data_IF_401526277910
#
_entry.id   IF_401526277910
#
_cell.length_a   1.000
_cell.length_b   1.000
_cell.length_c   1.000
_cell.angle_alpha   90.00
_cell.angle_beta   90.00
_cell.angle_gamma   90.00
#
_symmetry.space_group_name_H-M   'P 1'
#
loop_
_entity.id
_entity.type
_entity.pdbx_description
1 polymer ?
#
# COMPACT_ATOMS: atom_id res chain seq x y z
N UNK A 1 -3.75 3.64 -20.14
CA UNK A 1 -2.67 4.69 -19.81
C UNK A 1 -1.62 3.91 -20.89
N UNK A 2 -1.55 2.47 -21.03
CA UNK A 2 -0.91 2.20 -22.05
C UNK A 2 -1.13 2.57 -23.45
N UNK A 3 -2.19 2.79 -24.11
CA UNK A 3 -2.67 3.26 -25.33
C UNK A 3 -2.49 4.68 -25.37
N UNK A 4 -2.48 5.33 -24.29
CA UNK A 4 -2.52 6.76 -24.75
C UNK A 4 -1.25 7.80 -24.25
N UNK A 5 -0.80 7.00 -23.59
CA UNK A 5 0.66 7.22 -22.90
C UNK A 5 2.20 6.29 -23.44
N UNK A 6 2.09 5.71 -23.90
CA UNK A 6 2.66 4.88 -24.84
C UNK A 6 3.42 3.79 -23.42
N UNK A 7 3.19 4.45 -22.02
CA UNK A 7 3.82 3.68 -21.00
C UNK A 7 3.42 3.82 -19.65
N UNK A 8 3.99 3.12 -18.81
CA UNK A 8 4.00 3.13 -17.28
C UNK A 8 4.63 3.11 -16.50
N UNK A 9 5.94 4.05 -16.28
CA UNK A 9 6.63 4.07 -15.67
C UNK A 9 6.68 4.10 -13.81
N UNK A 10 5.84 4.07 -13.26
CA UNK A 10 5.27 3.98 -12.01
C UNK A 10 3.72 3.64 -11.34
N UNK A 11 3.69 2.50 -10.77
CA UNK A 11 2.01 1.76 -10.49
C UNK A 11 2.32 2.06 -8.91
N UNK A 12 1.18 2.68 -8.75
CA UNK A 12 0.87 3.16 -7.23
C UNK A 12 -0.33 2.56 -6.41
N UNK A 13 -0.34 1.08 -6.23
CA UNK A 13 -1.65 0.30 -5.76
C UNK A 13 -1.84 1.55 -4.58
N UNK A 14 -2.97 2.02 -4.84
CA UNK A 14 -3.49 2.51 -3.08
C UNK A 14 -4.67 2.21 -2.81
N UNK A 15 -5.51 1.89 -3.76
CA UNK A 15 -7.02 1.32 -3.71
C UNK A 15 -6.76 0.52 -2.42
N UNK A 16 -8.06 0.44 -1.57
CA UNK A 16 -8.06 -0.49 -0.19
C UNK A 16 -9.16 -0.21 0.39
N UNK A 17 -9.98 -1.37 0.69
CA UNK A 17 -11.03 -1.79 1.84
C UNK A 17 -10.75 -2.18 3.19
N UNK A 18 -11.37 -1.34 4.32
CA UNK A 18 -10.76 -2.19 5.44
C UNK A 18 -12.07 -2.10 6.47
N UNK A 19 -12.94 -3.22 6.31
CA UNK A 19 -14.06 -3.56 6.92
C UNK A 19 -14.01 -4.22 8.50
N UNK A 20 -14.25 -3.82 9.44
CA UNK A 20 -13.99 -4.19 10.67
C UNK A 20 -15.08 -5.10 11.19
N UNK A 21 -14.89 -6.63 11.79
CA UNK A 21 -15.88 -7.63 12.68
C UNK A 21 -14.85 -8.02 13.70
N UNK A 22 -15.69 -8.60 14.91
CA UNK A 22 -15.12 -9.49 15.52
C UNK A 22 -14.91 -10.62 14.52
N UNK A 23 -13.82 -12.04 15.29
CA UNK A 23 -13.38 -12.61 14.09
C UNK A 23 -14.22 -14.16 14.13
N UNK A 24 -15.48 -14.54 15.21
CA UNK A 24 -16.43 -14.92 14.67
C UNK A 24 -17.70 -14.61 13.66
N UNK A 25 -18.06 -13.49 13.55
CA UNK A 25 -18.91 -12.50 12.84
C UNK A 25 -18.29 -12.00 11.53
N UNK A 26 -17.04 -12.66 11.16
CA UNK A 26 -16.72 -11.92 9.85
C UNK A 26 -17.35 -12.73 8.97
N UNK A 27 -18.02 -12.13 8.12
CA UNK A 27 -18.71 -12.68 6.71
C UNK A 27 -17.68 -13.13 5.60
N UNK A 28 -18.00 -14.49 4.92
CA UNK A 28 -16.82 -14.42 3.92
C UNK A 28 -16.69 -13.83 2.67
N UNK A 29 -18.26 -12.69 2.35
CA UNK A 29 -18.35 -11.94 1.31
C UNK A 29 -17.19 -10.73 1.90
N UNK A 30 -16.97 -10.21 3.11
CA UNK A 30 -16.24 -9.40 3.45
C UNK A 30 -14.78 -10.03 3.63
N UNK A 31 -14.15 -10.83 3.73
CA UNK A 31 -12.92 -11.59 3.74
C UNK A 31 -12.72 -11.43 2.14
N UNK A 32 -13.35 -11.93 1.31
CA UNK A 32 -12.83 -12.28 0.02
C UNK A 32 -13.14 -10.44 -0.72
N UNK A 33 -14.08 -9.82 -0.26
CA UNK A 33 -13.97 -8.18 -0.84
C UNK A 33 -12.47 -8.21 -0.97
N UNK A 34 -12.21 -8.09 0.80
CA UNK A 34 -10.97 -7.33 1.30
C UNK A 34 -9.88 -7.94 0.52
N UNK A 35 -9.56 -8.93 0.43
CA UNK A 35 -8.30 -9.51 -0.37
C UNK A 35 -8.51 -9.39 -1.69
N UNK A 36 -9.56 -9.47 -2.29
CA UNK A 36 -9.74 -9.10 -3.85
C UNK A 36 -9.01 -7.83 -4.10
N UNK A 37 -9.93 -6.30 -3.14
CA UNK A 37 -8.94 -5.12 -3.64
C UNK A 37 -7.85 -5.16 -3.46
N UNK A 38 -7.39 -5.41 -1.65
CA UNK A 38 -6.46 -5.33 -1.19
C UNK A 38 -4.90 -5.96 -1.57
N UNK A 39 -5.47 -7.29 -2.01
CA UNK A 39 -4.16 -8.12 -2.55
C UNK A 39 -4.30 -8.38 -4.08
N UNK A 40 -5.77 -9.44 -4.72
CA UNK A 40 -5.26 -9.75 -5.82
C UNK A 40 -5.04 -8.54 -6.84
N UNK A 41 -6.22 -6.96 -6.42
CA UNK A 41 -6.36 -6.13 -7.55
C UNK A 41 -4.38 -5.49 -7.71
N UNK A 42 -3.35 -5.75 -6.71
CA UNK A 42 -2.25 -4.99 -7.04
C UNK A 42 -1.91 -6.46 -7.80
N UNK A 43 -1.59 -7.33 -7.55
CA UNK A 43 -1.31 -8.46 -8.47
C UNK A 43 -1.46 -8.83 -9.93
N UNK A 44 -2.72 -8.15 -9.86
CA UNK A 44 -3.22 -8.61 -11.64
C UNK A 44 -2.54 -7.24 -12.16
N UNK A 45 -2.72 -6.12 -11.46
CA UNK A 45 -2.16 -4.69 -12.41
C UNK A 45 -0.24 -5.01 -12.04
N UNK A 46 0.16 -5.27 -11.50
CA UNK A 46 1.72 -5.76 -11.61
C UNK A 46 1.69 -7.17 -12.08
N UNK A 47 1.23 -7.65 -12.80
CA UNK A 47 1.99 -8.77 -13.11
C UNK A 47 1.08 -8.63 -15.00
N UNK A 48 0.31 -7.17 -14.99
CA UNK A 48 -0.23 -7.05 -16.44
C UNK A 48 0.84 -5.57 -16.74
N UNK A 49 1.95 -5.30 -15.60
CA UNK A 49 2.39 -4.21 -16.11
C UNK A 49 4.04 -4.60 -16.35
N UNK A 50 4.25 -5.57 -15.55
CA UNK A 50 5.61 -6.29 -15.44
C UNK A 50 6.62 -6.23 -16.92
N UNK A 51 6.13 -6.70 -17.70
CA UNK A 51 7.20 -7.07 -18.78
C UNK A 51 7.09 -5.38 -19.63
N UNK A 52 6.14 -5.29 -19.77
CA UNK A 52 5.70 -3.42 -20.22
C UNK A 52 7.21 -2.64 -19.32
N UNK A 53 7.00 -2.89 -18.58
CA UNK A 53 8.19 -2.02 -17.34
C UNK A 53 9.42 -2.80 -17.73
N UNK A 54 9.89 -3.82 -17.88
CA UNK A 54 10.90 -4.27 -18.41
C UNK A 54 11.35 -3.81 -19.50
N UNK A 55 10.44 -3.98 -20.56
CA UNK A 55 11.26 -3.22 -21.98
C UNK A 55 11.06 -2.17 -22.33
N UNK A 56 10.54 -0.91 -21.02
CA UNK A 56 10.68 0.57 -20.97
C UNK A 56 12.32 0.38 -20.01
N UNK A 57 13.23 -0.40 -19.79
CA UNK A 57 14.63 -0.30 -18.89
C UNK A 57 13.82 -0.01 -17.47
N UNK A 58 12.83 -0.55 -17.04
CA UNK A 58 12.54 -0.34 -15.79
C UNK A 58 11.51 0.14 -15.02
N UNK A 59 11.10 0.62 -13.68
CA UNK A 59 9.82 0.99 -13.10
C UNK A 59 9.90 1.04 -11.49
N UNK A 60 8.70 1.60 -11.12
CA UNK A 60 8.44 1.52 -9.69
C UNK A 60 6.94 1.41 -9.68
N UNK A 61 7.53 0.18 -8.54
CA UNK A 61 5.72 -0.48 -7.84
C UNK A 61 5.54 0.21 -6.41
N UNK A 62 4.73 1.08 -6.16
CA UNK A 62 4.50 1.82 -4.61
C UNK A 62 3.26 1.05 -4.15
N UNK A 63 3.36 -0.16 -3.11
CA UNK A 63 1.96 -0.99 -2.84
C UNK A 63 1.73 0.06 -1.21
N UNK A 64 0.48 0.26 -1.22
CA UNK A 64 -0.18 1.08 0.16
C UNK A 64 -0.71 -0.01 0.92
N UNK A 65 0.78 -0.41 1.93
CA UNK A 65 -0.03 -1.45 3.19
C UNK A 65 -0.47 -0.54 3.86
N UNK A 66 -0.03 -0.68 5.20
CA UNK A 66 0.02 -0.46 6.35
C UNK A 66 0.26 -1.18 8.12
N UNK A 67 0.64 -0.08 9.10
CA UNK A 67 0.91 -0.61 10.15
C UNK A 67 0.84 -1.74 10.74
N UNK A 68 -0.77 -2.36 10.15
CA UNK A 68 -1.80 -3.02 10.55
C UNK A 68 -0.81 -4.37 9.52
N UNK A 69 -0.61 -3.91 8.68
CA UNK A 69 0.44 -5.45 7.92
C UNK A 69 1.85 -5.78 8.33
N UNK A 70 2.34 -4.81 10.01
CA UNK A 70 3.34 -4.80 10.97
C UNK A 70 3.28 -5.92 12.30
N UNK A 71 1.89 -5.17 12.49
CA UNK A 71 0.99 -5.49 13.91
C UNK A 71 -0.15 -5.31 14.02
N UNK A 72 -0.92 -6.92 13.95
CA UNK A 72 -2.49 -6.59 13.58
C UNK A 72 -2.40 -6.24 15.60
N UNK A 73 -4.21 -5.72 15.28
CA UNK A 73 -5.14 -5.38 16.24
C UNK A 73 -6.71 -6.32 16.34
N UNK A 74 -6.95 -6.43 17.49
CA UNK A 74 -8.40 -6.71 17.46
C UNK A 74 -9.12 -6.35 16.93
N UNK A 75 -10.55 -7.30 16.25
CA UNK A 75 -11.15 -6.77 15.55
C UNK A 75 -11.14 -6.18 13.91
N UNK A 76 -9.51 -6.31 13.46
CA UNK A 76 -9.45 -5.85 12.08
C UNK A 76 -8.47 -7.06 11.23
N UNK A 77 -9.04 -8.68 11.62
CA UNK A 77 -7.96 -9.12 11.41
C UNK A 77 -8.03 -9.64 9.62
N UNK A 78 -9.65 -9.55 8.91
CA UNK A 78 -9.13 -9.37 7.47
C UNK A 78 -8.42 -8.36 6.97
N UNK A 79 -8.27 -7.38 7.40
CA UNK A 79 -7.58 -6.15 6.52
C UNK A 79 -5.98 -6.00 7.35
N UNK A 80 -5.93 -7.17 8.49
CA UNK A 80 -4.31 -7.24 9.00
C UNK A 80 -3.73 -7.86 8.00
N UNK A 81 -4.22 -9.23 7.95
CA UNK A 81 -4.26 -10.77 6.87
C UNK A 81 -3.68 -9.59 5.66
N UNK A 82 -4.58 -9.01 4.86
CA UNK A 82 -4.66 -8.53 3.66
C UNK A 82 -3.26 -7.65 3.47
N UNK A 83 -3.06 -6.57 4.64
CA UNK A 83 -1.85 -5.90 4.53
C UNK A 83 -0.79 -6.63 4.68
N UNK A 84 -0.47 -8.06 5.92
CA UNK A 84 0.81 -8.35 5.81
C UNK A 84 0.87 -9.13 4.58
N UNK A 85 0.25 -9.98 3.86
CA UNK A 85 -0.25 -10.19 2.18
C UNK A 85 0.15 -9.40 1.31
N UNK A 86 0.70 -7.98 1.47
CA UNK A 86 0.65 -6.80 0.58
C UNK A 86 2.29 -6.66 0.31
N UNK A 87 2.42 -6.68 1.69
CA UNK A 87 4.06 -6.49 2.37
C UNK A 87 4.82 -7.78 1.79
N UNK A 88 4.65 -8.48 2.21
CA UNK A 88 5.26 -9.81 1.26
C UNK A 88 5.23 -10.24 0.09
N UNK A 89 4.36 -9.42 -0.26
CA UNK A 89 4.13 -9.58 -1.89
C UNK A 89 5.03 -8.91 -2.56
N UNK A 90 5.11 -7.55 -1.75
CA UNK A 90 6.07 -6.62 -2.34
C UNK A 90 7.63 -6.77 -1.93
N UNK A 91 8.34 -7.38 -1.19
CA UNK A 91 9.03 -8.01 -1.01
C UNK A 91 9.82 -8.80 -1.74
N UNK A 92 8.71 -9.97 -1.87
CA UNK A 92 9.23 -10.53 -3.53
C UNK A 92 9.09 -10.00 -4.53
N UNK A 93 8.76 -8.72 -4.88
CA UNK A 93 8.28 -7.91 -6.23
C UNK A 93 10.02 -7.46 -6.12
N UNK A 94 10.25 -6.40 -4.99
CA UNK A 94 11.46 -6.21 -4.87
C UNK A 94 13.03 -7.00 -5.43
N UNK A 95 12.96 -7.88 -4.48
CA UNK A 95 13.80 -9.22 -5.10
C UNK A 95 13.75 -9.59 -6.40
N UNK A 96 12.63 -10.13 -7.35
CA UNK A 96 12.78 -10.17 -8.14
C UNK A 96 12.96 -9.30 -9.90
N UNK A 97 12.47 -7.89 -9.02
CA UNK A 97 12.62 -6.90 -9.64
C UNK A 97 14.39 -6.16 -10.04
N UNK A 98 15.19 -6.54 -9.60
CA UNK A 98 16.38 -5.97 -9.21
C UNK A 98 17.38 -6.30 -10.55
N UNK A 99 17.29 -7.75 -10.96
CA UNK A 99 17.64 -8.01 -12.45
C UNK A 99 17.14 -7.18 -13.95
N UNK A 100 15.85 -6.37 -13.31
CA UNK A 100 15.03 -6.02 -14.92
C UNK A 100 14.51 -4.25 -14.39
N UNK A 101 15.61 -3.91 -13.58
CA UNK A 101 15.54 -2.39 -13.62
C UNK A 101 14.17 -2.15 -12.53
N UNK A 102 13.48 -3.03 -12.03
CA UNK A 102 12.02 -2.50 -11.07
C UNK A 102 12.11 -2.56 -9.78
N UNK A 103 11.73 -1.42 -9.18
CA UNK A 103 12.17 -1.28 -7.65
C UNK A 103 10.49 -1.44 -7.02
N UNK A 104 10.30 -2.22 -5.74
CA UNK A 104 8.95 -2.17 -5.17
C UNK A 104 8.68 -1.80 -3.66
N UNK A 105 8.36 -0.89 -3.54
CA UNK A 105 8.08 -0.46 -2.07
C UNK A 105 6.58 -0.84 -1.35
N UNK A 106 6.54 -0.71 -0.53
CA UNK A 106 5.82 -1.00 0.56
C UNK A 106 5.64 0.28 1.39
N UNK A 107 4.75 0.99 1.23
CA UNK A 107 4.44 2.04 1.59
C UNK A 107 3.00 1.99 2.78
N UNK A 108 4.12 2.12 4.45
CA UNK A 108 3.10 1.33 5.58
C UNK A 108 2.32 2.86 6.63
N UNK A 109 1.61 3.35 6.71
CA UNK A 109 1.04 4.16 7.19
C UNK A 109 0.60 4.03 7.71
N UNK A 110 0.59 4.55 9.61
CA UNK A 110 -0.18 4.30 10.89
C UNK A 110 -1.72 5.21 10.43
N UNK A 111 -2.32 5.59 11.20
CA UNK A 111 -3.56 6.41 10.87
C UNK A 111 -3.59 7.48 10.20
N UNK A 112 -4.37 7.58 9.06
CA UNK A 112 -4.70 8.84 8.13
C UNK A 112 -5.89 9.42 8.22
N UNK A 113 -6.13 10.65 8.13
CA UNK A 113 -7.12 11.27 7.97
C UNK A 113 -8.02 11.31 6.55
N UNK A 114 -9.02 10.01 6.27
CA UNK A 114 -9.11 9.83 5.81
C UNK A 114 -10.76 9.40 5.41
N UNK A 115 -11.88 9.17 4.66
CA UNK A 115 -13.21 8.94 4.74
C UNK A 115 -13.22 7.47 5.19
N UNK A 116 -12.12 6.87 4.59
CA UNK A 116 -12.23 5.25 5.57
C UNK A 116 -12.10 5.08 6.85
N UNK A 117 -11.08 6.03 7.06
CA UNK A 117 -10.94 6.29 8.85
C UNK A 117 -11.95 6.69 9.20
N UNK A 118 -12.15 7.80 8.85
CA UNK A 118 -13.34 8.33 9.87
C UNK A 118 -14.34 7.64 9.70
N UNK A 119 -15.25 6.45 8.77
CA UNK A 119 -16.22 5.78 8.95
C UNK A 119 -15.92 4.45 10.41
N UNK A 120 -14.60 4.44 9.97
CA UNK A 120 -13.72 3.04 11.08
C UNK A 120 -13.52 3.78 12.56
N UNK A 121 -13.84 5.35 12.57
CA UNK A 121 -13.44 5.68 13.97
C UNK A 121 -14.01 7.21 14.05
N UNK A 122 -15.03 7.30 14.17
CA UNK A 122 -15.69 8.57 13.37
C UNK A 122 -15.60 9.30 14.75
N UNK A 123 -15.08 9.12 16.05
CA UNK A 123 -15.07 9.92 17.00
C UNK A 123 -13.33 10.26 17.38
N UNK A 124 -12.80 10.16 16.38
CA UNK A 124 -10.90 10.21 16.09
C UNK A 124 -10.71 11.85 15.90
N UNK A 125 -10.12 13.05 16.59
CA UNK A 125 -9.58 13.81 15.66
C UNK A 125 -8.74 13.93 14.71
N UNK A 126 -9.17 13.82 13.67
CA UNK A 126 -8.30 14.01 12.33
C UNK A 126 -6.96 14.89 12.12
N UNK A 127 -6.85 15.40 13.59
CA UNK A 127 -5.73 16.40 13.36
C UNK A 127 -4.62 16.02 14.01
N UNK A 128 -4.46 14.91 15.18
CA UNK A 128 -4.30 14.16 15.55
C UNK A 128 -3.45 13.00 14.88
N UNK A 129 -3.17 12.59 13.79
CA UNK A 129 -2.80 11.59 12.64
C UNK A 129 -2.82 12.45 11.49
N UNK A 130 -2.20 11.01 10.35
CA UNK A 130 -1.57 11.54 9.32
C UNK A 130 -2.48 12.32 8.22
N UNK A 131 -1.78 13.01 7.64
CA UNK A 131 -2.86 13.67 6.10
C UNK A 131 -2.64 12.91 5.17
N UNK A 132 -3.20 12.60 4.40
CA UNK A 132 -2.90 12.20 2.50
C UNK A 132 -1.82 12.88 2.26
N UNK A 133 -1.84 13.90 1.94
CA UNK A 133 -0.62 14.87 1.46
C UNK A 133 0.67 14.16 2.39
N UNK A 134 1.23 13.77 3.36
CA UNK A 134 1.99 13.31 4.40
C UNK A 134 2.80 12.15 3.53
N UNK A 135 1.60 11.34 2.54
CA UNK A 135 1.63 10.04 2.04
C UNK A 135 2.05 10.18 0.75
N UNK A 136 1.31 10.87 0.09
CA UNK A 136 1.48 11.72 -1.32
C UNK A 136 3.24 12.04 -1.43
N UNK A 137 3.36 12.83 -0.86
CA UNK A 137 5.08 12.82 -0.11
C UNK A 137 5.68 12.30 -0.01
N UNK A 138 5.82 11.06 0.56
CA UNK A 138 6.52 10.20 0.87
C UNK A 138 6.21 9.03 -0.77
N UNK A 139 5.50 9.02 -0.60
CA UNK A 139 5.44 7.81 -2.49
C UNK A 139 5.93 8.45 -3.61
N UNK A 140 6.03 10.46 -3.73
CA UNK A 140 6.72 11.02 -4.61
C UNK A 140 7.78 10.97 -4.28
N UNK A 141 8.68 11.23 -3.16
CA UNK A 141 10.09 10.57 -2.53
C UNK A 141 10.36 9.18 -3.23
N UNK A 142 9.79 8.38 -3.00
CA UNK A 142 9.84 6.71 -3.01
C UNK A 142 10.31 6.65 -4.82
N UNK A 143 9.30 7.29 -5.34
CA UNK A 143 9.30 7.02 -6.84
C UNK A 143 10.36 8.03 -7.57
N UNK A 144 10.55 8.71 -7.08
CA UNK A 144 11.60 9.85 -7.74
C UNK A 144 13.08 9.64 -7.38
N UNK A 145 13.28 8.23 -6.63
CA UNK A 145 14.86 8.31 -6.57
C UNK A 145 15.65 7.25 -7.63
N UNK A 146 17.09 7.63 -7.60
CA UNK A 146 17.53 7.20 -8.69
C UNK A 146 17.26 5.10 -8.94
N UNK A 147 17.45 4.44 -10.13
CA UNK A 147 17.42 2.88 -10.27
C UNK A 147 17.81 2.37 -9.19
N UNK A 148 19.46 2.92 -8.76
CA UNK A 148 20.46 2.37 -7.89
C UNK A 148 19.55 2.83 -6.37
N UNK A 149 18.71 2.92 -6.27
CA UNK A 149 18.38 3.38 -4.56
C UNK A 149 16.99 2.30 -4.28
N UNK A 150 16.56 1.65 -4.01
CA UNK A 150 15.41 0.75 -3.54
C UNK A 150 15.18 1.07 -2.10
N UNK A 151 14.07 1.68 -1.80
CA UNK A 151 13.27 1.53 -0.34
C UNK A 151 12.64 0.27 -0.29
N UNK A 152 12.43 -0.63 0.61
CA UNK A 152 11.87 -2.03 0.00
C UNK A 152 10.81 -1.68 0.94
N UNK A 153 10.50 -1.23 2.23
CA UNK A 153 9.39 -0.36 2.73
C UNK A 153 9.91 0.79 3.81
N UNK A 154 8.51 1.37 3.39
CA UNK A 154 8.94 2.60 4.39
C UNK A 154 7.48 2.80 5.46
N UNK A 155 7.79 2.82 6.48
CA UNK A 155 6.90 3.13 8.00
C UNK A 155 6.60 4.90 7.83
N UNK A 156 5.42 5.38 8.14
CA UNK A 156 5.41 6.30 8.58
C UNK A 156 4.60 6.23 9.64
N UNK A 157 4.19 7.20 11.14
CA UNK A 157 3.47 7.27 12.02
C UNK A 157 3.82 8.73 12.79
N UNK A 158 2.68 9.03 13.06
CA UNK A 158 2.90 10.37 13.86
C UNK A 158 3.72 10.14 15.26
N UNK A 159 4.31 11.13 15.70
CA UNK A 159 5.40 11.36 16.82
C UNK A 159 4.28 11.53 17.30
N UNK A 160 4.01 10.57 18.14
CA UNK A 160 3.51 10.99 19.96
C UNK A 160 3.38 12.14 20.40
N UNK A 161 4.23 12.59 20.81
CA UNK A 161 4.64 13.70 21.49
C UNK A 161 4.52 14.83 21.20
N UNK A 162 4.25 14.75 19.48
CA UNK A 162 4.07 15.84 18.84
C UNK A 162 2.07 16.69 19.13
N UNK A 163 2.25 18.11 19.69
CA UNK A 163 1.05 18.40 20.14
C UNK A 163 1.30 20.02 19.07
N UNK A 164 0.83 19.78 18.02
CA UNK A 164 0.21 20.74 16.62
C UNK A 164 0.22 22.04 17.37
#
# INVERSE_FOLDING_TARGET
>A
ALAAFGGVDVLVNNAGVAIHHAVPDIPTDVWDLTMAVNVRAPFLLTRRLWDHMVERGGGCILNVASVSGKRAGAGNATYSASKYAIIGFTESLSKAGREVNIRACAVCPGPVATVMRAGNNPTEDPTGILTPNDIAELALFVATRPARVVLQEAVMELNPSWSG
#
